data_IF_553543401802
#
_entry.id   IF_553543401802
#
_cell.length_a   1.000
_cell.length_b   1.000
_cell.length_c   1.000
_cell.angle_alpha   90.00
_cell.angle_beta   90.00
_cell.angle_gamma   90.00
#
_symmetry.space_group_name_H-M   'P 1'
#
loop_
_entity.id
_entity.type
_entity.pdbx_description
1 polymer ?
#
# COMPACT_ATOMS: atom_id res chain seq x y z
N UNK A 1 -1.38 -0.29 -17.08
CA UNK A 1 -2.06 -0.83 -15.99
C UNK A 1 -2.08 -0.01 -14.79
N UNK A 2 -2.94 0.42 -14.02
CA UNK A 2 -2.66 1.55 -12.98
C UNK A 2 -2.76 0.26 -11.72
N UNK A 3 -1.49 1.00 -10.98
CA UNK A 3 -1.14 0.42 -9.40
C UNK A 3 -2.18 0.69 -8.59
N UNK A 4 -2.46 0.03 -7.30
CA UNK A 4 -3.11 0.20 -6.29
C UNK A 4 -2.17 0.77 -5.02
N UNK A 5 -3.07 2.34 -5.13
CA UNK A 5 -2.46 3.12 -3.96
C UNK A 5 -2.19 2.64 -2.47
N UNK A 6 -1.31 1.87 -2.10
CA UNK A 6 -1.54 1.05 -1.02
C UNK A 6 -1.59 2.04 0.28
N UNK A 7 -1.22 3.04 0.06
CA UNK A 7 -1.28 4.20 1.52
C UNK A 7 -2.99 4.76 1.28
N UNK A 8 -3.45 4.86 0.22
CA UNK A 8 -4.72 5.93 0.04
C UNK A 8 -6.61 5.02 -0.12
N UNK A 9 -5.79 3.33 -0.64
CA UNK A 9 -6.76 2.25 -0.63
C UNK A 9 -7.86 2.10 0.14
N UNK A 10 -9.09 2.20 -0.07
CA UNK A 10 -10.08 1.39 0.80
C UNK A 10 -9.50 -0.01 1.30
N UNK A 11 -10.34 -0.91 1.74
CA UNK A 11 -10.29 -2.01 1.90
C UNK A 11 -10.89 -2.90 0.77
N UNK A 12 -11.92 -2.44 -0.07
CA UNK A 12 -12.04 -3.15 -1.20
C UNK A 12 -10.72 -3.21 -2.45
N UNK A 13 -10.42 -1.73 -2.10
CA UNK A 13 -9.47 -1.77 -3.22
C UNK A 13 -8.22 -2.82 -3.03
N UNK A 14 -8.10 -2.43 -2.05
CA UNK A 14 -7.06 -3.48 -1.51
C UNK A 14 -6.90 -4.99 -1.85
N UNK A 15 -8.26 -5.34 -1.67
CA UNK A 15 -8.43 -7.09 -2.42
C UNK A 15 -8.59 -7.17 -3.30
N UNK A 16 -8.49 -5.87 -4.31
CA UNK A 16 -8.33 -5.79 -5.78
C UNK A 16 -6.73 -6.33 -6.24
N UNK A 17 -5.56 -5.89 -5.29
CA UNK A 17 -4.32 -6.44 -5.46
C UNK A 17 -4.25 -7.91 -5.40
N UNK A 18 -3.83 -8.40 -6.66
CA UNK A 18 -3.16 -9.77 -6.54
C UNK A 18 -3.06 -10.48 -5.51
N UNK A 19 -3.25 -11.40 -4.77
CA UNK A 19 -2.10 -11.96 -3.82
C UNK A 19 -2.64 -11.45 -2.46
N UNK A 20 -3.79 -10.40 -2.58
CA UNK A 20 -3.56 -9.90 -0.98
C UNK A 20 -5.28 -10.46 -0.52
N UNK A 21 -5.25 -11.01 0.48
CA UNK A 21 -7.16 -11.53 1.30
C UNK A 21 -7.16 -10.24 2.21
N UNK A 22 -8.70 -10.41 2.75
CA UNK A 22 -8.96 -9.90 3.80
C UNK A 22 -8.36 -9.50 4.85
N UNK A 23 -7.42 -10.74 5.34
CA UNK A 23 -6.04 -10.83 6.39
C UNK A 23 -5.30 -9.46 6.44
N UNK A 24 -5.02 -9.50 4.93
CA UNK A 24 -3.35 -8.70 5.04
C UNK A 24 -4.19 -7.85 4.64
N UNK A 25 -5.20 -6.87 4.08
CA UNK A 25 -6.18 -5.91 3.52
C UNK A 25 -6.13 -5.24 5.04
N UNK A 26 -6.90 -5.76 6.20
CA UNK A 26 -6.84 -5.12 7.65
C UNK A 26 -5.56 -4.83 8.13
N UNK A 27 -4.78 -5.32 8.04
CA UNK A 27 -3.61 -5.56 8.60
C UNK A 27 -2.62 -4.20 7.87
N UNK A 28 -2.96 -4.03 6.28
CA UNK A 28 -2.50 -3.08 6.15
C UNK A 28 -2.73 -1.38 6.51
N UNK A 29 -4.45 -1.36 6.21
CA UNK A 29 -5.53 -0.58 7.22
C UNK A 29 -4.69 -0.30 8.69
N UNK A 30 -4.67 -0.89 9.71
CA UNK A 30 -4.59 -0.85 10.55
C UNK A 30 -3.02 -0.46 10.73
N UNK A 31 -2.15 -1.25 10.15
CA UNK A 31 -0.22 -0.36 10.09
C UNK A 31 -0.84 1.67 9.69
N UNK A 32 -1.13 1.08 8.77
CA UNK A 32 -0.88 2.98 7.95
C UNK A 32 -1.42 3.63 9.15
N UNK A 33 -2.80 3.17 9.78
CA UNK A 33 -3.41 4.64 10.73
C UNK A 33 -2.54 4.29 12.13
N UNK A 34 -1.96 3.33 12.28
CA UNK A 34 -0.98 3.51 13.49
C UNK A 34 0.56 4.19 13.78
N UNK A 35 1.14 3.57 12.05
CA UNK A 35 2.50 4.24 12.50
C UNK A 35 2.54 5.14 11.30
N UNK A 36 1.49 5.43 10.20
CA UNK A 36 1.45 5.93 8.87
C UNK A 36 2.02 5.12 7.84
N UNK A 37 1.97 6.64 6.49
CA UNK A 37 2.18 5.74 4.93
C UNK A 37 3.15 4.46 5.34
N UNK A 38 2.77 3.66 4.42
CA UNK A 38 4.44 2.34 4.03
C UNK A 38 4.61 3.23 2.81
N UNK A 39 6.36 2.91 3.27
CA UNK A 39 7.90 3.63 2.40
C UNK A 39 7.44 2.98 1.70
N UNK A 40 8.08 1.37 1.64
CA UNK A 40 8.73 1.17 0.35
C UNK A 40 7.82 -0.70 0.86
N UNK A 41 8.99 -1.33 -0.66
CA UNK A 41 8.23 -2.87 -0.27
C UNK A 41 9.36 -3.05 0.42
N UNK A 42 10.22 -3.21 1.14
CA UNK A 42 10.92 -4.14 2.57
C UNK A 42 10.02 -3.86 3.52
N UNK A 43 9.46 -2.35 3.85
CA UNK A 43 8.63 -2.25 4.99
C UNK A 43 7.12 -3.13 4.89
N UNK A 44 6.47 -3.13 3.48
CA UNK A 44 5.34 -3.64 3.14
C UNK A 44 5.81 -4.92 3.64
N UNK A 45 7.05 -6.07 3.29
CA UNK A 45 7.67 -7.24 4.00
C UNK A 45 7.27 -7.84 5.03
N UNK A 46 7.72 -6.83 6.01
CA UNK A 46 7.90 -6.84 7.41
C UNK A 46 6.16 -6.68 7.71
N UNK A 47 5.58 -5.99 7.26
CA UNK A 47 4.32 -5.43 7.76
C UNK A 47 3.18 -7.31 7.29
N UNK A 48 3.23 -7.70 5.54
CA UNK A 48 2.88 -8.67 5.93
C UNK A 48 3.55 -9.65 5.56
N UNK A 49 4.77 -10.42 5.62
CA UNK A 49 5.40 -11.56 5.35
C UNK A 49 5.93 -11.62 4.19
N UNK A 50 7.51 -11.56 4.00
CA UNK A 50 8.23 -12.30 2.99
C UNK A 50 7.26 -13.26 1.82
N UNK A 51 6.63 -14.01 2.37
CA UNK A 51 5.83 -14.83 1.41
C UNK A 51 4.54 -14.40 0.57
N UNK A 52 3.86 -13.05 1.46
CA UNK A 52 2.76 -12.70 0.53
C UNK A 52 3.37 -11.72 -0.14
N UNK A 53 4.62 -11.10 -0.21
CA UNK A 53 4.59 -9.68 -0.90
C UNK A 53 5.97 -10.48 -1.66
N UNK A 54 4.76 -10.78 -2.92
CA UNK A 54 6.13 -11.34 -4.13
C UNK A 54 6.27 -10.13 -4.99
N UNK A 55 6.97 -10.13 -6.21
CA UNK A 55 7.15 -9.37 -7.45
C UNK A 55 6.26 -9.39 -7.52
N UNK A 56 5.10 -9.95 -8.20
CA UNK A 56 4.24 -9.73 -9.00
C UNK A 56 2.75 -8.67 -8.12
N UNK A 57 2.88 -9.16 -7.02
CA UNK A 57 2.34 -8.56 -6.29
C UNK A 57 2.62 -7.03 -5.99
N UNK A 58 4.28 -6.72 -5.79
CA UNK A 58 4.60 -5.22 -6.03
C UNK A 58 4.09 -4.87 -7.37
N UNK A 59 4.33 -4.98 -8.88
CA UNK A 59 3.42 -5.04 -9.43
C UNK A 59 2.47 -4.06 -9.89
N UNK A 60 1.60 -4.50 -9.04
CA UNK A 60 0.59 -3.66 -8.38
C UNK A 60 0.12 -2.71 -7.66
N UNK A 61 1.06 -2.53 -6.93
CA UNK A 61 1.55 -1.49 -5.46
C UNK A 61 2.22 -0.33 -5.80
N UNK A 62 1.22 0.86 -5.45
CA UNK A 62 1.99 2.18 -5.43
C UNK A 62 2.24 2.44 -4.01
N UNK A 63 3.06 3.21 -3.61
CA UNK A 63 3.62 3.78 -2.69
C UNK A 63 3.58 4.91 -2.42
N UNK A 64 3.18 6.05 -2.80
CA UNK A 64 2.79 7.59 -2.86
C UNK A 64 1.57 7.44 -1.71
N UNK A 65 2.25 8.71 -0.34
CA UNK A 65 1.38 8.61 0.89
C UNK A 65 0.44 9.47 0.56
N UNK A 66 0.95 10.23 -0.39
CA UNK A 66 -0.84 11.11 -0.31
C UNK A 66 -0.81 11.24 -1.89
N UNK A 67 -1.87 11.74 -2.08
CA UNK A 67 -2.49 12.15 -3.42
C UNK A 67 -2.26 13.77 -3.81
N UNK A 68 -1.73 14.29 -2.63
CA UNK A 68 -1.68 15.49 -2.86
C UNK A 68 -0.08 15.89 -2.71
N UNK A 69 -0.14 15.58 -2.60
CA UNK A 69 1.17 15.93 -2.49
C UNK A 69 1.51 16.72 -3.25
N UNK A 70 0.80 16.91 -2.97
CA UNK A 70 0.66 17.37 -3.23
C UNK A 70 1.25 18.16 -3.90
N UNK A 71 1.12 18.09 -4.12
CA UNK A 71 1.50 18.77 -3.79
C UNK A 71 2.20 19.78 -3.73
N UNK A 72 1.92 19.54 -3.35
CA UNK A 72 2.35 20.12 -3.43
C UNK A 72 3.16 20.70 -3.91
N UNK A 73 2.87 21.22 -3.55
CA UNK A 73 3.33 21.58 -3.83
C UNK A 73 3.45 22.29 -4.35
N UNK A 74 3.20 22.22 -4.91
CA UNK A 74 3.78 23.03 -4.73
C UNK A 74 4.44 23.99 -4.20
N UNK A 75 4.64 23.43 -4.48
CA UNK A 75 5.19 24.55 -3.53
C UNK A 75 5.37 24.79 -3.87
N UNK A 76 5.31 24.94 -4.29
CA UNK A 76 5.19 25.28 -4.55
C UNK A 76 5.55 26.12 -4.02
#
# INVERSE_FOLDING_TARGET
MEKTRINLANPQELLEIPGLHQDESDTIIRYRAAHGPIGDAAELRIILGGETVTPALLEHVDFQAAAATAAEAPGA
#
